data_IF_944020056890
#
_entry.id   IF_944020056890
#
_cell.length_a   1.000
_cell.length_b   1.000
_cell.length_c   1.000
_cell.angle_alpha   90.00
_cell.angle_beta   90.00
_cell.angle_gamma   90.00
#
_symmetry.space_group_name_H-M   'P 1'
#
loop_
_entity.id
_entity.type
_entity.pdbx_description
1 polymer ?
#
# COMPACT_ATOMS: atom_id res chain seq x y z
N UNK A 1 -91.89 -3.80 5.92
CA UNK A 1 -91.15 -3.98 4.42
C UNK A 1 -89.63 -3.60 5.04
N UNK A 2 -89.26 -4.62 5.98
CA UNK A 2 -88.66 -5.72 5.48
C UNK A 2 -86.65 -5.49 4.88
N UNK A 3 -85.84 -6.32 5.48
CA UNK A 3 -84.49 -6.23 5.46
C UNK A 3 -84.08 -7.47 5.28
N UNK A 4 -82.82 -7.83 4.62
CA UNK A 4 -81.73 -8.33 4.49
C UNK A 4 -80.34 -7.67 4.27
N UNK A 5 -79.36 -7.58 4.49
CA UNK A 5 -78.25 -8.62 5.28
C UNK A 5 -78.20 -9.97 4.51
N UNK A 6 -76.52 -10.25 4.50
CA UNK A 6 -75.76 -10.98 3.93
C UNK A 6 -75.39 -10.34 2.72
N UNK A 7 -74.53 -11.18 1.78
CA UNK A 7 -73.24 -11.58 2.02
C UNK A 7 -71.96 -10.72 1.30
N UNK A 8 -70.54 -11.17 1.45
CA UNK A 8 -69.44 -12.04 1.80
C UNK A 8 -68.22 -11.27 2.21
N UNK A 9 -67.09 -11.76 2.21
CA UNK A 9 -66.18 -11.04 2.56
C UNK A 9 -64.91 -11.12 1.51
N UNK A 10 -63.99 -9.97 1.35
CA UNK A 10 -62.66 -9.70 1.12
C UNK A 10 -61.27 -9.56 1.53
N UNK A 11 -60.17 -9.93 1.45
CA UNK A 11 -59.06 -10.21 2.16
C UNK A 11 -58.59 -8.20 1.92
N UNK A 12 -57.82 -8.20 3.39
CA UNK A 12 -56.51 -7.99 3.24
C UNK A 12 -55.35 -7.90 2.53
N UNK A 13 -54.26 -7.05 2.80
CA UNK A 13 -53.10 -7.49 2.79
C UNK A 13 -52.38 -5.93 3.51
N UNK A 14 -51.95 -6.10 4.90
CA UNK A 14 -50.88 -4.95 5.05
C UNK A 14 -49.79 -5.68 4.32
N UNK A 15 -49.00 -4.80 3.49
CA UNK A 15 -48.21 -4.65 2.69
C UNK A 15 -46.87 -4.31 3.85
N UNK A 16 -46.49 -4.39 4.39
CA UNK A 16 -45.42 -4.52 5.52
C UNK A 16 -44.22 -4.73 4.60
N UNK A 17 -43.84 -3.68 3.57
CA UNK A 17 -42.27 -3.68 2.74
C UNK A 17 -41.08 -4.11 3.82
N UNK A 18 -40.79 -5.24 4.21
CA UNK A 18 -39.61 -5.39 5.01
C UNK A 18 -38.58 -5.44 3.97
N UNK A 19 -38.19 -4.72 3.30
CA UNK A 19 -36.75 -4.77 2.96
C UNK A 19 -36.00 -5.26 3.79
N UNK A 20 -35.90 -6.69 3.50
CA UNK A 20 -34.87 -7.33 3.79
C UNK A 20 -33.63 -7.21 3.33
N UNK A 21 -32.71 -6.16 3.84
CA UNK A 21 -31.49 -6.10 3.19
C UNK A 21 -30.64 -7.52 3.67
N UNK A 22 -30.19 -8.00 2.38
CA UNK A 22 -29.34 -9.36 2.72
C UNK A 22 -27.95 -8.92 2.99
N UNK A 23 -27.94 -8.58 4.51
CA UNK A 23 -26.52 -8.60 5.15
C UNK A 23 -25.62 -10.02 4.57
N UNK A 24 -25.07 -9.84 3.53
CA UNK A 24 -24.03 -10.49 3.07
C UNK A 24 -23.05 -10.34 4.50
N UNK A 25 -23.31 -12.15 5.17
CA UNK A 25 -22.42 -12.37 6.14
C UNK A 25 -21.16 -12.44 5.63
N UNK A 26 -20.40 -11.24 5.90
CA UNK A 26 -18.89 -10.92 5.57
C UNK A 26 -17.94 -11.95 6.03
N UNK A 27 -18.15 -13.38 6.23
CA UNK A 27 -17.13 -14.39 6.02
C UNK A 27 -15.61 -13.68 5.77
N UNK A 28 -14.95 -13.76 6.93
CA UNK A 28 -13.34 -13.40 7.41
C UNK A 28 -12.80 -13.71 6.04
N UNK A 29 -12.36 -12.95 5.26
CA UNK A 29 -11.49 -13.92 3.79
C UNK A 29 -10.27 -15.16 4.44
N UNK A 30 -10.04 -15.90 3.94
CA UNK A 30 -9.13 -16.78 4.34
C UNK A 30 -7.45 -16.60 3.99
N UNK A 31 -7.41 -15.05 3.38
CA UNK A 31 -6.01 -14.41 3.15
C UNK A 31 -6.77 -13.02 2.25
N UNK A 32 -5.29 -11.82 2.27
CA UNK A 32 -6.08 -11.29 1.26
C UNK A 32 -5.23 -12.13 -0.12
N UNK A 33 -5.94 -11.11 -1.07
CA UNK A 33 -5.75 -11.90 -2.46
C UNK A 33 -3.87 -11.54 -3.40
N UNK A 34 -3.05 -12.23 -3.54
CA UNK A 34 -2.22 -11.69 -4.47
C UNK A 34 -2.51 -11.32 -5.35
N UNK A 35 -1.32 -9.94 -5.47
CA UNK A 35 -1.67 -9.25 -6.79
C UNK A 35 -1.73 -9.60 -8.19
N UNK A 36 -1.79 -8.98 -8.95
CA UNK A 36 -1.26 -9.60 -10.43
C UNK A 36 -0.15 -9.78 -10.56
N UNK A 37 0.56 -10.22 -11.70
CA UNK A 37 1.69 -10.34 -11.84
C UNK A 37 2.61 -9.21 -13.01
N UNK A 38 1.10 -8.57 -13.14
CA UNK A 38 1.66 -7.21 -13.75
C UNK A 38 0.70 -6.28 -13.69
N UNK A 39 0.66 -4.81 -13.02
CA UNK A 39 0.08 -3.64 -13.15
C UNK A 39 0.54 -2.65 -13.15
N UNK A 40 -0.43 -1.29 -13.41
CA UNK A 40 0.35 0.03 -13.49
C UNK A 40 -1.00 0.87 -11.98
N UNK A 41 -0.31 1.43 -10.96
CA UNK A 41 -0.99 1.94 -10.13
C UNK A 41 -0.56 3.17 -9.90
N UNK A 42 -1.75 4.53 -9.93
CA UNK A 42 -1.08 5.73 -9.14
C UNK A 42 -1.35 6.20 -7.86
N UNK A 43 -0.32 6.22 -7.34
CA UNK A 43 -0.34 6.31 -5.74
C UNK A 43 -0.56 7.73 -5.45
N UNK A 44 -1.34 8.44 -4.72
CA UNK A 44 -0.93 9.21 -3.64
C UNK A 44 0.07 8.52 -2.32
N UNK A 45 1.00 9.54 -2.20
CA UNK A 45 1.92 9.05 -0.82
C UNK A 45 2.14 10.45 -0.17
N UNK A 46 1.56 10.06 0.86
CA UNK A 46 1.84 11.29 2.90
C UNK A 46 3.08 10.51 3.37
N UNK A 47 4.00 11.33 3.45
CA UNK A 47 4.90 11.04 4.54
C UNK A 47 4.83 11.89 5.66
N UNK A 48 4.27 10.99 6.95
CA UNK A 48 3.49 11.32 8.00
C UNK A 48 4.83 12.27 8.84
N UNK A 49 6.35 11.35 8.72
CA UNK A 49 7.38 11.71 9.50
C UNK A 49 8.29 12.08 8.48
N UNK A 50 8.14 13.10 7.51
CA UNK A 50 9.07 14.29 6.76
C UNK A 50 10.59 13.95 7.60
N UNK A 51 11.09 14.84 8.24
CA UNK A 51 12.36 15.12 8.98
C UNK A 51 12.97 13.69 9.42
N UNK A 52 12.52 12.71 9.19
CA UNK A 52 13.55 10.99 9.17
C UNK A 52 13.32 10.40 8.16
N UNK A 53 12.02 10.67 7.36
CA UNK A 53 11.72 9.97 6.20
C UNK A 53 12.81 10.65 4.65
N UNK A 54 12.71 11.90 4.29
CA UNK A 54 12.98 12.41 3.44
C UNK A 54 13.43 13.87 3.57
N UNK A 55 14.77 14.48 2.77
CA UNK A 55 14.67 15.75 2.94
C UNK A 55 13.87 16.44 1.18
N UNK A 56 13.08 15.26 1.02
CA UNK A 56 11.89 15.68 -0.09
C UNK A 56 10.36 15.94 -0.03
N UNK A 57 9.66 16.52 -0.57
CA UNK A 57 8.31 17.24 0.10
C UNK A 57 7.50 15.86 0.48
N UNK A 58 6.26 16.23 1.76
CA UNK A 58 6.00 14.95 2.26
C UNK A 58 4.81 14.26 1.39
N UNK A 59 4.19 15.14 0.41
CA UNK A 59 3.33 14.97 -0.45
C UNK A 59 4.26 14.63 -1.85
N UNK A 60 3.36 13.62 -2.38
CA UNK A 60 3.72 12.88 -3.81
C UNK A 60 2.91 11.87 -4.74
N UNK A 61 2.88 12.02 -5.93
CA UNK A 61 2.67 11.06 -6.77
C UNK A 61 3.42 10.19 -7.50
N UNK A 62 3.11 8.92 -6.87
CA UNK A 62 4.05 7.94 -7.52
C UNK A 62 3.08 7.29 -9.11
N UNK A 63 4.05 6.79 -9.76
CA UNK A 63 3.40 5.99 -11.09
C UNK A 63 3.98 4.71 -10.81
N UNK A 64 3.11 3.77 -10.00
CA UNK A 64 4.46 2.64 -10.04
C UNK A 64 3.80 1.27 -11.06
N UNK A 65 4.90 0.74 -11.73
CA UNK A 65 4.95 -0.38 -12.88
C UNK A 65 5.30 -1.26 -11.72
N UNK A 66 4.51 -2.41 -11.69
CA UNK A 66 5.11 -3.78 -11.30
C UNK A 66 4.99 -4.66 -12.71
N UNK A 67 5.78 -5.22 -12.69
CA UNK A 67 6.29 -6.44 -13.53
C UNK A 67 7.11 -7.50 -13.11
N UNK A 68 6.44 -8.30 -12.43
CA UNK A 68 6.51 -9.92 -11.73
C UNK A 68 7.27 -10.97 -12.59
N UNK A 69 6.56 -11.03 -14.42
CA UNK A 69 8.05 -12.33 -15.23
C UNK A 69 9.14 -11.43 -15.42
N UNK A 70 9.04 -10.27 -15.55
CA UNK A 70 10.21 -9.77 -16.13
C UNK A 70 11.52 -8.69 -14.41
N UNK A 71 10.55 -9.69 -13.05
CA UNK A 71 11.23 -9.54 -11.97
C UNK A 71 11.56 -8.13 -11.61
N UNK A 72 10.93 -6.81 -12.20
CA UNK A 72 11.40 -5.64 -11.96
C UNK A 72 9.94 -4.93 -11.20
N UNK A 73 10.44 -3.57 -10.50
CA UNK A 73 9.30 -2.77 -10.17
C UNK A 73 10.11 -0.92 -10.37
N UNK A 74 9.19 -0.33 -10.88
CA UNK A 74 9.41 1.07 -10.77
C UNK A 74 8.61 2.27 -10.31
N UNK A 75 8.52 2.63 -9.06
CA UNK A 75 7.70 4.00 -9.01
C UNK A 75 8.42 5.23 -9.36
N UNK A 76 7.82 5.63 -10.03
CA UNK A 76 8.12 7.34 -10.55
C UNK A 76 7.48 7.98 -10.03
N UNK A 77 8.35 9.04 -9.23
CA UNK A 77 7.80 9.86 -8.14
C UNK A 77 7.76 10.87 -8.40
N UNK A 78 6.65 11.64 -8.54
CA UNK A 78 6.19 13.23 -8.96
C UNK A 78 6.00 13.96 -7.68
N UNK A 79 6.99 14.85 -7.60
CA UNK A 79 6.69 16.08 -6.56
C UNK A 79 5.80 16.90 -7.24
N UNK A 80 4.94 17.94 -6.36
CA UNK A 80 3.81 18.96 -6.83
C UNK A 80 5.12 20.20 -7.17
N UNK A 81 5.11 20.62 -8.24
CA UNK A 81 5.73 21.61 -9.20
C UNK A 81 7.24 21.50 -9.35
N UNK A 82 7.60 19.73 -9.66
CA UNK A 82 9.01 19.85 -10.57
C UNK A 82 8.67 18.98 -11.53
N UNK A 83 9.79 19.46 -12.31
CA UNK A 83 9.49 19.18 -13.62
C UNK A 83 10.55 17.61 -13.70
N UNK A 84 11.06 17.46 -13.03
CA UNK A 84 12.38 16.25 -13.18
C UNK A 84 11.60 15.05 -11.97
N UNK A 85 11.27 13.89 -12.37
CA UNK A 85 10.43 13.25 -11.38
C UNK A 85 11.99 12.49 -10.56
N UNK A 86 11.88 11.88 -9.84
CA UNK A 86 12.46 10.83 -8.99
C UNK A 86 12.14 9.60 -9.43
N UNK A 87 12.74 8.23 -9.73
CA UNK A 87 12.78 7.46 -10.78
C UNK A 87 12.76 6.14 -8.98
N UNK A 88 12.78 5.47 -8.96
CA UNK A 88 12.34 4.35 -7.89
C UNK A 88 13.20 2.86 -8.68
N UNK A 89 13.81 2.49 -9.41
CA UNK A 89 14.21 1.10 -10.16
C UNK A 89 14.63 0.33 -9.13
N UNK A 90 13.89 -0.93 -8.88
CA UNK A 90 14.48 -1.92 -8.01
C UNK A 90 14.04 -3.43 -9.14
N UNK A 91 15.33 -3.84 -8.55
CA UNK A 91 15.27 -5.39 -9.06
C UNK A 91 15.17 -6.21 -8.16
N UNK A 92 14.91 -7.69 -8.66
CA UNK A 92 15.28 -8.82 -7.77
C UNK A 92 16.06 -9.53 -7.10
N UNK A 93 17.33 -8.85 -7.69
CA UNK A 93 18.34 -9.06 -6.84
C UNK A 93 18.55 -8.49 -5.81
N UNK A 94 18.25 -7.52 -5.31
CA UNK A 94 18.05 -6.91 -4.13
C UNK A 94 18.26 -5.23 -3.99
N UNK A 95 18.54 -4.92 -5.20
CA UNK A 95 19.20 -3.53 -6.02
C UNK A 95 18.33 -2.56 -5.79
N UNK A 96 18.34 -1.37 -5.66
CA UNK A 96 17.36 -0.41 -5.56
C UNK A 96 18.02 0.90 -6.17
N UNK A 97 17.83 1.74 -7.46
CA UNK A 97 18.16 2.49 -8.00
C UNK A 97 17.44 3.87 -7.02
N UNK A 98 17.68 5.07 -6.80
CA UNK A 98 17.16 6.11 -6.96
C UNK A 98 17.80 7.14 -7.50
N UNK A 99 17.20 7.47 -8.56
CA UNK A 99 17.70 8.66 -9.66
C UNK A 99 17.12 9.92 -10.42
N UNK A 100 17.62 10.84 -10.59
CA UNK A 100 16.92 11.98 -11.35
C UNK A 100 17.83 11.92 -12.35
N UNK A 101 17.88 13.50 -13.22
CA UNK A 101 18.45 13.54 -14.35
C UNK A 101 20.29 14.03 -13.72
N UNK A 102 20.07 14.27 -12.17
CA UNK A 102 21.37 14.32 -11.85
C UNK A 102 21.84 14.28 -10.67
N UNK A 103 21.33 13.49 -10.14
CA UNK A 103 21.64 12.67 -9.06
C UNK A 103 21.34 11.14 -8.99
N UNK A 104 22.20 10.40 -8.21
CA UNK A 104 21.88 8.67 -8.03
C UNK A 104 22.34 8.32 -6.82
N UNK A 105 21.39 7.86 -5.96
CA UNK A 105 21.61 6.25 -4.99
C UNK A 105 21.25 5.26 -4.94
N UNK A 106 22.36 4.51 -4.82
CA UNK A 106 22.14 2.90 -4.55
C UNK A 106 21.71 2.19 -3.18
N UNK A 107 20.75 1.72 -3.15
CA UNK A 107 20.09 0.95 -2.20
C UNK A 107 20.42 -0.36 -1.94
N UNK A 108 20.11 -1.20 -1.12
CA UNK A 108 20.06 -3.08 -1.02
C UNK A 108 19.01 -3.33 -0.13
N UNK A 109 18.03 -3.56 -0.40
CA UNK A 109 16.97 -4.60 0.13
C UNK A 109 16.96 -5.76 -0.16
N UNK A 110 17.39 -6.46 0.73
CA UNK A 110 17.02 -8.23 0.89
C UNK A 110 16.37 -8.84 0.12
N UNK A 111 14.87 -8.61 0.79
CA UNK A 111 13.54 -9.17 0.00
C UNK A 111 13.54 -8.72 -1.51
N UNK A 112 14.39 -7.90 -2.11
CA UNK A 112 14.04 -7.76 -3.82
C UNK A 112 12.40 -7.19 -4.23
N UNK A 113 12.14 -7.15 -5.60
CA UNK A 113 10.83 -6.84 -5.86
C UNK A 113 9.88 -8.10 -5.22
N UNK A 114 9.04 -7.38 -4.75
CA UNK A 114 7.66 -8.00 -3.80
C UNK A 114 7.02 -8.96 -4.41
N UNK A 115 6.78 -9.95 -4.29
CA UNK A 115 6.20 -11.32 -5.24
C UNK A 115 4.72 -11.45 -4.69
N UNK A 116 3.85 -11.84 -5.93
CA UNK A 116 2.32 -11.93 -5.74
C UNK A 116 1.55 -11.84 -4.50
N UNK A 117 1.94 -12.93 -4.03
CA UNK A 117 1.15 -13.45 -2.55
C UNK A 117 2.17 -12.89 -1.54
N UNK A 118 2.86 -11.45 -1.87
CA UNK A 118 3.54 -10.85 -0.93
C UNK A 118 2.79 -10.92 0.72
N UNK A 119 1.68 -10.61 0.79
CA UNK A 119 0.86 -10.22 1.88
C UNK A 119 0.65 -11.59 2.74
N UNK A 120 -0.14 -12.10 1.59
CA UNK A 120 -0.87 -13.59 2.39
C UNK A 120 0.19 -14.21 2.67
N UNK A 121 1.21 -14.87 2.00
CA UNK A 121 2.09 -15.33 2.36
C UNK A 121 3.03 -15.18 3.16
N UNK A 122 3.62 -15.32 4.29
CA UNK A 122 4.34 -15.05 5.21
C UNK A 122 3.60 -14.66 6.67
N UNK A 123 2.19 -14.73 6.96
CA UNK A 123 2.27 -14.71 8.21
C UNK A 123 0.98 -13.22 8.32
N UNK A 124 0.44 -12.72 7.41
CA UNK A 124 -0.41 -11.63 7.64
C UNK A 124 -1.20 -11.85 8.80
N UNK A 125 -1.53 -10.86 9.59
CA UNK A 125 -2.99 -11.33 10.59
C UNK A 125 -4.10 -10.52 10.29
N UNK A 126 -5.03 -10.83 9.96
CA UNK A 126 -6.72 -10.01 9.58
C UNK A 126 -6.87 -8.90 11.06
N UNK A 127 -7.06 -8.06 10.61
CA UNK A 127 -7.45 -7.21 11.85
C UNK A 127 -8.93 -5.99 11.51
N UNK A 128 -9.39 -6.82 10.89
CA UNK A 128 -10.66 -6.68 10.65
C UNK A 128 -11.23 -5.71 9.29
N UNK A 129 -12.49 -5.12 9.58
CA UNK A 129 -12.80 -4.08 8.49
C UNK A 129 -12.33 -2.70 9.09
N UNK A 130 -12.34 -1.83 8.05
CA UNK A 130 -11.84 -0.07 8.03
C UNK A 130 -12.26 0.30 6.83
N UNK A 131 -13.06 1.37 7.08
CA UNK A 131 -13.46 2.23 5.86
C UNK A 131 -12.15 3.53 5.73
N UNK A 132 -11.62 3.80 4.33
CA UNK A 132 -10.70 4.73 4.04
C UNK A 132 -10.52 4.78 2.90
N UNK A 133 -10.84 6.60 2.73
CA UNK A 133 -11.01 7.31 1.36
C UNK A 133 -12.49 6.75 0.75
N UNK A 134 -13.53 6.50 1.44
CA UNK A 134 -14.69 5.98 1.75
C UNK A 134 -15.02 4.47 0.63
N UNK A 135 -14.11 3.91 0.58
CA UNK A 135 -13.97 2.15 0.44
C UNK A 135 -13.93 1.70 1.47
N UNK A 136 -14.59 0.56 1.76
CA UNK A 136 -15.22 -0.13 3.02
C UNK A 136 -13.55 -1.82 2.31
N UNK A 137 -13.15 -1.86 3.61
CA UNK A 137 -11.83 -2.65 3.28
C UNK A 137 -11.91 -3.58 4.21
N UNK A 138 -11.37 -4.75 3.67
CA UNK A 138 -10.65 -5.80 4.92
C UNK A 138 -8.93 -5.17 4.89
N UNK A 139 -8.79 -5.41 6.51
CA UNK A 139 -7.23 -4.61 6.79
C UNK A 139 -6.89 -6.38 7.14
N UNK A 140 -5.71 -5.43 6.85
CA UNK A 140 -4.14 -6.74 7.45
C UNK A 140 -2.77 -6.40 7.72
N UNK A 141 -2.29 -6.28 8.70
CA UNK A 141 -0.73 -6.26 9.30
C UNK A 141 -0.08 -7.55 9.09
N UNK A 142 1.07 -6.95 8.33
CA UNK A 142 2.40 -8.17 8.21
C UNK A 142 3.57 -7.10 8.41
N UNK A 143 4.55 -8.05 8.84
CA UNK A 143 5.55 -7.71 9.90
C UNK A 143 5.83 -6.77 10.82
N UNK A 144 4.91 -6.41 11.57
CA UNK A 144 4.42 -5.27 12.44
C UNK A 144 4.77 -4.25 12.14
N UNK A 145 5.10 -3.74 11.06
CA UNK A 145 5.41 -2.27 10.54
C UNK A 145 4.51 -1.99 9.05
N UNK A 146 3.67 -2.89 8.77
CA UNK A 146 2.83 -2.73 7.00
C UNK A 146 1.85 -2.86 8.11
N UNK A 147 0.63 -2.01 7.78
CA UNK A 147 -1.02 -1.89 7.47
C UNK A 147 -1.33 -1.95 6.20
N UNK A 148 -2.05 -3.24 5.55
CA UNK A 148 -2.74 -3.38 3.97
C UNK A 148 -4.24 -3.42 3.91
N UNK A 149 -4.92 -2.52 3.18
CA UNK A 149 -5.99 -2.42 3.01
C UNK A 149 -6.51 -3.01 1.49
N UNK A 150 -7.55 -3.93 1.40
CA UNK A 150 -7.95 -4.08 0.56
C UNK A 150 -9.53 -3.92 0.46
N UNK A 151 -9.80 -3.62 -1.15
CA UNK A 151 -11.51 -3.16 -1.22
C UNK A 151 -12.49 -4.86 -1.06
N UNK A 152 -12.80 -4.50 -0.27
CA UNK A 152 -13.70 -6.16 0.67
C UNK A 152 -14.98 -6.16 -0.35
N UNK A 153 -15.10 -5.01 -1.73
CA UNK A 153 -16.18 -6.31 -2.50
C UNK A 153 -15.22 -6.63 -3.81
N UNK A 154 -14.22 -5.89 -4.48
CA UNK A 154 -13.35 -5.99 -5.39
C UNK A 154 -12.10 -6.61 -5.32
N UNK A 155 -11.57 -6.81 -3.75
CA UNK A 155 -10.18 -7.57 -3.81
C UNK A 155 -8.79 -6.88 -3.97
N UNK A 156 -8.82 -5.71 -4.60
CA UNK A 156 -8.02 -5.01 -5.08
C UNK A 156 -6.98 -3.79 -4.07
N UNK A 157 -6.09 -3.68 -3.86
CA UNK A 157 -5.31 -2.88 -3.21
C UNK A 157 -6.11 -1.33 -2.87
N UNK A 158 -6.46 -0.92 -2.20
CA UNK A 158 -6.70 0.35 -1.33
C UNK A 158 -5.89 1.18 -0.97
N UNK A 159 -5.14 1.21 0.11
CA UNK A 159 -4.09 1.26 0.53
C UNK A 159 -3.10 0.63 1.51
N UNK A 160 -1.71 0.95 1.50
CA UNK A 160 -0.69 0.60 2.44
C UNK A 160 0.23 1.49 3.14
N UNK A 161 0.13 1.46 4.88
CA UNK A 161 1.16 2.19 5.64
C UNK A 161 1.97 1.62 6.04
N UNK A 162 3.31 1.85 5.87
CA UNK A 162 4.95 2.00 6.86
C UNK A 162 4.64 2.51 7.91
N UNK A 163 4.14 2.00 8.57
CA UNK A 163 4.01 2.10 10.48
C UNK A 163 5.30 2.02 11.37
N UNK A 164 6.66 2.89 10.37
CA UNK A 164 8.00 2.72 10.89
C UNK A 164 8.34 4.12 11.19
N UNK A 165 9.74 4.41 11.62
CA UNK A 165 10.57 5.68 11.57
C UNK A 165 9.83 6.43 10.49
N UNK A 166 9.62 6.25 8.97
CA UNK A 166 9.12 6.93 7.65
C UNK A 166 7.95 7.39 8.25
N UNK A 167 7.30 6.64 8.59
CA UNK A 167 5.86 6.57 8.59
C UNK A 167 5.67 7.05 6.67
N UNK A 168 5.09 6.39 6.26
CA UNK A 168 4.58 6.41 4.60
C UNK A 168 3.40 5.79 4.42
N UNK A 169 2.05 6.67 4.46
CA UNK A 169 0.95 6.15 4.10
C UNK A 169 0.72 6.20 1.95
N UNK A 170 0.27 5.03 1.78
CA UNK A 170 0.39 5.28 0.29
C UNK A 170 -1.40 4.54 0.04
N UNK A 171 -2.21 5.59 -0.52
CA UNK A 171 -3.71 5.73 -1.01
C UNK A 171 -3.25 5.01 -2.87
N UNK A 172 -4.35 3.87 -2.93
CA UNK A 172 -4.21 3.53 -4.44
C UNK A 172 -4.98 4.27 -5.08
N UNK A 173 -4.94 5.06 -6.13
CA UNK A 173 -5.60 6.74 -6.83
C UNK A 173 -6.07 6.04 -8.22
N UNK A 174 -5.52 4.89 -8.91
CA UNK A 174 -5.72 3.66 -10.03
C UNK A 174 -4.93 2.56 -9.90
N UNK A 175 -5.63 1.61 -10.22
CA UNK A 175 -5.43 -0.27 -10.16
C UNK A 175 -5.50 -0.54 -11.73
N UNK A 176 -4.55 -0.92 -12.33
CA UNK A 176 -4.73 -1.33 -14.09
C UNK A 176 -3.84 -2.48 -14.21
N UNK A 177 -5.03 -3.60 -13.93
CA UNK A 177 -4.21 -4.78 -14.02
C UNK A 177 -3.43 -5.35 -15.77
N UNK A 178 -2.44 -5.57 -15.51
CA UNK A 178 -2.07 -6.31 -16.63
C UNK A 178 -1.25 -5.36 -17.74
N UNK A 179 -1.18 -3.99 -17.17
CA UNK A 179 -0.13 -2.78 -17.20
C UNK A 179 0.89 -2.84 -17.63
N UNK A 180 1.90 -2.68 -18.28
CA UNK A 180 3.31 -3.04 -18.64
C UNK A 180 3.97 -1.93 -19.09
N UNK A 181 4.66 -1.23 -18.86
CA UNK A 181 5.55 -0.01 -19.14
C UNK A 181 6.10 -0.59 -20.53
N UNK A 182 5.99 0.16 -21.61
CA UNK A 182 6.44 -0.28 -22.89
C UNK A 182 8.14 0.20 -23.30
N UNK A 183 8.37 1.26 -22.75
CA UNK A 183 9.50 1.90 -22.92
C UNK A 183 10.58 1.53 -21.85
N UNK A 184 11.17 0.50 -22.36
CA UNK A 184 12.01 -0.69 -21.94
C UNK A 184 13.82 0.18 -20.99
N UNK A 185 13.85 1.50 -21.63
CA UNK A 185 14.45 2.03 -21.06
C UNK A 185 14.54 2.86 -19.61
N UNK A 186 13.29 3.27 -19.20
CA UNK A 186 12.50 3.83 -17.57
C UNK A 186 12.84 2.36 -16.80
N UNK A 187 13.05 1.43 -17.24
CA UNK A 187 13.74 0.11 -16.41
C UNK A 187 15.03 0.23 -16.24
N UNK A 188 15.84 0.90 -16.66
CA UNK A 188 17.60 0.86 -16.60
C UNK A 188 18.00 1.66 -15.43
N UNK A 189 18.73 1.70 -14.69
CA UNK A 189 19.47 2.71 -13.98
C UNK A 189 20.44 3.40 -15.06
N UNK A 190 21.01 4.97 -15.05
CA UNK A 190 21.76 5.59 -15.90
C UNK A 190 23.19 4.89 -16.02
N UNK A 191 23.90 5.58 -16.19
CA UNK A 191 25.17 5.27 -16.40
C UNK A 191 25.87 5.89 -15.24
N UNK A 192 25.37 6.89 -14.92
CA UNK A 192 25.89 7.93 -13.69
C UNK A 192 25.57 7.26 -12.53
N UNK A 193 24.37 5.86 -12.18
CA UNK A 193 24.66 5.15 -11.12
C UNK A 193 25.34 4.32 -10.54
N UNK A 194 26.24 4.10 -11.59
CA UNK A 194 27.52 3.38 -11.37
C UNK A 194 29.06 3.81 -11.57
N UNK A 195 28.99 5.12 -11.62
CA UNK A 195 30.03 5.99 -11.11
C UNK A 195 31.06 5.52 -9.71
N UNK A 196 32.54 5.48 -9.88
CA UNK A 196 32.65 4.59 -8.60
C UNK A 196 32.83 5.47 -8.07
N UNK A 197 32.74 5.23 -6.28
CA UNK A 197 32.54 6.61 -5.26
C UNK A 197 34.64 7.10 -4.78
N UNK A 198 35.14 6.79 -6.06
CA UNK A 198 36.57 6.92 -6.21
C UNK A 198 36.60 8.91 -6.56
N UNK A 199 35.69 9.08 -7.71
CA UNK A 199 35.68 10.61 -7.35
C UNK A 199 35.38 11.57 -6.18
N UNK A 200 34.65 10.91 -5.17
CA UNK A 200 33.73 11.47 -4.34
C UNK A 200 34.24 11.60 -2.57
N UNK A 201 35.28 10.89 -2.64
CA UNK A 201 36.52 11.17 -1.09
C UNK A 201 37.15 12.23 -0.98
N UNK A 202 36.16 13.17 -0.86
CA UNK A 202 36.49 14.76 -0.38
C UNK A 202 35.54 15.30 0.50
N UNK A 203 34.22 14.68 0.37
CA UNK A 203 33.08 15.36 1.76
C UNK A 203 32.21 14.45 1.96
N UNK A 204 33.47 13.57 3.25
CA UNK A 204 33.20 12.48 3.64
C UNK A 204 32.57 13.21 5.25
N UNK A 205 31.60 13.78 5.24
CA UNK A 205 30.91 13.45 7.06
C UNK A 205 30.38 12.76 7.27
N UNK A 206 30.43 12.02 8.54
CA UNK A 206 29.74 10.74 8.50
C UNK A 206 28.13 11.16 8.79
N UNK A 207 27.46 10.36 7.59
CA UNK A 207 25.76 9.93 7.93
C UNK A 207 25.70 8.90 7.33
N UNK A 208 26.42 7.84 8.23
CA UNK A 208 26.19 6.39 8.44
C UNK A 208 24.96 6.37 9.87
N UNK A 209 23.57 6.48 9.04
CA UNK A 209 22.56 5.79 9.81
C UNK A 209 22.37 4.58 9.82
N UNK A 210 23.17 3.72 10.37
CA UNK A 210 23.33 1.94 10.42
C UNK A 210 21.49 1.63 11.18
N UNK A 211 20.57 0.81 10.05
CA UNK A 211 19.58 0.66 10.17
C UNK A 211 20.06 -0.62 11.59
N UNK A 212 19.70 -0.12 12.45
CA UNK A 212 20.47 -1.12 13.58
C UNK A 212 19.08 -1.65 13.98
N UNK A 213 19.51 -3.15 14.21
CA UNK A 213 17.90 -4.01 14.88
C UNK A 213 17.33 -3.23 15.83
N UNK A 214 17.83 -2.26 16.58
CA UNK A 214 17.80 -1.75 18.19
C UNK A 214 16.54 -1.25 17.83
N UNK A 215 16.09 -0.52 16.77
CA UNK A 215 14.93 0.34 16.08
C UNK A 215 13.78 -0.41 16.30
N UNK A 216 13.87 -2.10 15.53
CA UNK A 216 12.54 -2.75 15.89
C UNK A 216 12.59 -2.97 17.19
N UNK A 217 13.53 -3.12 18.13
CA UNK A 217 12.99 -3.30 19.22
C UNK A 217 12.51 -2.49 20.38
N UNK A 218 12.59 -1.05 19.66
CA UNK A 218 12.78 -0.25 20.90
C UNK A 218 10.61 0.09 20.59
N UNK A 219 10.34 -0.33 18.87
CA UNK A 219 8.90 -0.33 18.15
C UNK A 219 8.14 -1.37 19.12
N UNK A 220 9.07 -2.83 19.30
CA UNK A 220 8.19 -3.56 19.78
C UNK A 220 7.82 -3.31 22.20
N UNK A 221 9.30 -2.70 22.26
CA UNK A 221 8.86 -2.05 23.81
C UNK A 221 7.80 -1.08 23.64
N UNK A 222 7.23 0.14 22.76
CA UNK A 222 6.57 1.50 23.19
C UNK A 222 5.06 0.34 22.62
N UNK A 223 4.90 -0.48 21.94
CA UNK A 223 3.67 -1.15 22.04
C UNK A 223 3.37 -2.17 22.94
N UNK A 224 3.63 -2.75 24.18
CA UNK A 224 4.10 -3.36 25.19
C UNK A 224 3.28 -2.25 26.46
N UNK A 225 3.83 -0.79 26.17
CA UNK A 225 3.14 -0.45 26.55
C UNK A 225 1.60 0.36 26.78
N UNK A 226 2.01 0.46 25.36
CA UNK A 226 0.31 0.68 24.84
C UNK A 226 -0.78 0.07 25.24
N UNK A 227 -0.20 -1.25 24.96
CA UNK A 227 -1.27 -2.64 25.19
C UNK A 227 -1.78 -2.47 27.24
N UNK A 228 -0.87 -1.87 28.04
CA UNK A 228 -1.22 -2.13 28.98
C UNK A 228 -2.22 -0.62 29.07
N UNK A 229 -2.37 0.15 28.61
CA UNK A 229 -2.94 1.12 29.12
C UNK A 229 -4.42 1.27 28.82
N UNK A 230 -4.99 0.29 27.96
CA UNK A 230 -6.29 -0.29 27.59
C UNK A 230 -7.15 -0.76 28.03
N UNK A 231 -6.64 -1.18 29.15
CA UNK A 231 -7.17 -1.74 30.85
C UNK A 231 -7.36 -1.19 31.70
N UNK A 232 -8.29 -0.04 31.90
CA UNK A 232 -9.17 0.32 33.06
C UNK A 232 -10.37 1.21 32.55
#
# INVERSE_FOLDING_TARGET
MAWPLFQLQLLLIAAAATTAAAASSATTPDGPAPWPEQFHAVLFTNLTNVSIASTSPALRLHDLYYDWPQRRNLNLIRYQLSGNPLYDVEWNNGTSFYFDSATCRTLQFPVGVLRPGWIAEGGAVYLGRETTGGIDCHVWCKADFIVYYEDALTRRPVRWNFIDVTGIEQFVMSFEVGVVLEDDNQWQAPAHCFLDDAANKTNEHDDHVAVSNGVMDAVRLFRKFAGAAAAY
#
